data_IF_131730922615
#
_entry.id   IF_131730922615
#
_cell.length_a   1.000
_cell.length_b   1.000
_cell.length_c   1.000
_cell.angle_alpha   90.00
_cell.angle_beta   90.00
_cell.angle_gamma   90.00
#
_symmetry.space_group_name_H-M   'P 1'
#
loop_
_entity.id
_entity.type
_entity.pdbx_description
1 polymer ?
#
# COMPACT_ATOMS: atom_id res chain seq x y z
N UNK A 1 -31.04 -6.93 0.02
CA UNK A 1 -31.53 -7.32 1.73
C UNK A 1 -30.15 -6.30 2.19
N UNK A 2 -30.66 -5.28 2.77
CA UNK A 2 -29.33 -4.11 3.61
C UNK A 2 -29.73 -4.59 4.90
N UNK A 3 -28.84 -5.49 5.68
CA UNK A 3 -29.07 -6.29 6.61
C UNK A 3 -28.60 -5.56 7.75
N UNK A 4 -29.36 -5.47 8.81
CA UNK A 4 -29.32 -4.26 10.14
C UNK A 4 -27.88 -4.13 10.70
N UNK A 5 -27.03 -5.24 10.30
CA UNK A 5 -25.70 -4.89 10.35
C UNK A 5 -24.79 -4.02 9.83
N UNK A 6 -25.45 -3.39 8.10
CA UNK A 6 -24.82 -2.42 7.79
C UNK A 6 -24.94 -1.33 8.43
N UNK A 7 -26.27 -1.17 8.99
CA UNK A 7 -26.55 0.45 9.45
C UNK A 7 -26.34 0.23 10.47
N UNK A 8 -25.80 -0.73 11.27
CA UNK A 8 -25.10 -0.60 12.22
C UNK A 8 -23.50 -0.42 12.58
N UNK A 9 -22.78 -1.03 11.82
CA UNK A 9 -21.38 -0.34 10.65
C UNK A 9 -21.74 1.00 10.66
N UNK A 10 -22.54 1.67 9.36
CA UNK A 10 -22.54 2.81 9.48
C UNK A 10 -23.11 3.54 10.71
N UNK A 11 -23.86 3.20 11.39
CA UNK A 11 -24.11 3.99 13.10
C UNK A 11 -22.48 4.14 13.95
N UNK A 12 -21.94 3.18 13.60
CA UNK A 12 -20.92 2.62 14.76
C UNK A 12 -19.66 3.78 14.01
N UNK A 13 -20.04 3.66 12.83
CA UNK A 13 -18.56 4.54 12.10
C UNK A 13 -19.08 5.47 12.23
N UNK A 14 -20.38 6.54 12.03
CA UNK A 14 -20.59 7.65 12.43
C UNK A 14 -20.14 8.61 13.77
N UNK A 15 -20.20 7.01 14.78
CA UNK A 15 -20.00 7.49 16.30
C UNK A 15 -18.26 7.32 16.67
N UNK A 16 -17.57 7.01 15.52
CA UNK A 16 -15.86 7.39 15.82
C UNK A 16 -15.64 5.59 16.84
N UNK A 17 -16.64 4.69 16.75
CA UNK A 17 -16.74 3.61 18.23
C UNK A 17 -16.29 2.28 17.47
N UNK A 18 -15.78 2.13 16.56
CA UNK A 18 -14.88 1.15 15.84
C UNK A 18 -13.05 1.69 15.10
N UNK A 19 -12.45 1.24 15.12
CA UNK A 19 -11.32 1.60 14.72
C UNK A 19 -11.56 1.07 12.79
N UNK A 20 -11.27 1.98 12.26
CA UNK A 20 -11.19 1.78 10.61
C UNK A 20 -10.53 0.97 10.25
N UNK A 21 -11.49 0.09 8.98
CA UNK A 21 -10.59 -1.15 8.73
C UNK A 21 -11.15 -0.81 6.91
N UNK A 22 -10.87 0.60 6.86
CA UNK A 22 -11.41 1.12 4.98
C UNK A 22 -11.28 2.72 4.87
N UNK A 23 -11.76 3.35 3.70
CA UNK A 23 -12.02 4.72 3.29
C UNK A 23 -13.61 4.16 3.45
N UNK A 24 -14.07 5.64 3.58
CA UNK A 24 -15.52 5.86 3.83
C UNK A 24 -16.08 4.87 2.61
N UNK A 25 -17.21 4.92 2.17
CA UNK A 25 -17.93 4.29 1.32
C UNK A 25 -18.19 5.51 0.22
N UNK A 26 -17.98 6.01 -1.20
CA UNK A 26 -17.92 6.38 -1.88
C UNK A 26 -16.47 7.12 -2.36
N UNK A 27 -15.30 6.95 -1.11
CA UNK A 27 -14.24 7.59 -1.73
C UNK A 27 -13.15 6.52 -2.77
N UNK A 28 -12.95 7.52 -3.53
CA UNK A 28 -12.09 6.97 -4.88
C UNK A 28 -11.25 5.50 -4.40
N UNK A 29 -11.06 5.52 -3.38
CA UNK A 29 -10.08 4.32 -2.53
C UNK A 29 -10.70 3.42 -1.65
N UNK A 30 -12.02 3.74 -1.87
CA UNK A 30 -13.03 2.47 -1.07
C UNK A 30 -12.17 1.02 -0.96
N UNK A 31 -11.64 0.62 -2.06
CA UNK A 31 -11.47 -0.70 -1.92
C UNK A 31 -10.38 -1.08 -1.48
N UNK A 32 -9.89 -0.24 -0.65
CA UNK A 32 -8.28 -0.03 -0.14
C UNK A 32 -8.93 -0.97 1.42
N UNK A 33 -8.42 -1.75 1.87
CA UNK A 33 -8.35 -2.67 3.06
C UNK A 33 -7.52 -2.40 3.95
N UNK A 34 -7.08 -2.13 5.05
CA UNK A 34 -6.24 -2.44 6.16
C UNK A 34 -6.83 -3.39 7.40
N UNK A 35 -5.70 -3.98 8.11
CA UNK A 35 -5.92 -4.77 9.24
C UNK A 35 -5.84 -3.72 10.21
N UNK A 36 -6.87 -3.41 11.00
CA UNK A 36 -7.27 -2.56 12.31
C UNK A 36 -6.25 -2.78 13.28
N UNK A 37 -5.92 -4.20 14.01
CA UNK A 37 -4.64 -4.31 14.82
C UNK A 37 -3.53 -3.62 14.43
N UNK A 38 -3.16 -3.60 13.39
CA UNK A 38 -2.00 -2.93 12.72
C UNK A 38 -2.46 -1.34 12.87
N UNK A 39 -3.16 -0.64 11.97
CA UNK A 39 -3.32 0.58 12.00
C UNK A 39 -4.79 1.29 12.88
N UNK A 40 -4.59 2.16 14.23
CA UNK A 40 -5.03 2.05 15.10
C UNK A 40 -5.72 3.43 14.89
N UNK A 41 -6.58 4.12 13.46
CA UNK A 41 -7.34 4.85 13.56
C UNK A 41 -8.76 4.54 13.29
N UNK A 42 -9.66 5.80 14.30
CA UNK A 42 -10.60 6.10 14.38
C UNK A 42 -11.69 5.88 13.51
N UNK A 43 -12.99 6.03 13.32
CA UNK A 43 -14.09 6.11 12.03
C UNK A 43 -13.79 7.40 11.75
N UNK A 44 -14.43 7.96 12.49
CA UNK A 44 -14.38 9.34 12.33
C UNK A 44 -13.01 10.19 11.79
N UNK A 45 -12.04 9.98 11.55
CA UNK A 45 -11.21 10.45 10.94
C UNK A 45 -11.29 11.17 9.71
N UNK A 46 -10.73 11.71 8.84
CA UNK A 46 -10.91 12.16 7.80
C UNK A 46 -10.10 11.22 6.70
N UNK A 47 -10.86 10.82 5.30
CA UNK A 47 -10.05 10.36 4.57
C UNK A 47 -8.60 10.47 4.50
N UNK A 48 -8.02 11.58 4.30
CA UNK A 48 -6.88 11.97 3.78
C UNK A 48 -5.87 11.76 4.86
N UNK A 49 -6.47 12.44 6.36
CA UNK A 49 -5.91 11.99 7.76
C UNK A 49 -5.65 10.89 7.73
N UNK A 50 -6.34 9.50 7.61
CA UNK A 50 -6.54 8.40 7.74
C UNK A 50 -5.16 7.92 6.45
N UNK A 51 -5.24 8.26 5.46
CA UNK A 51 -4.24 7.86 3.91
C UNK A 51 -2.84 8.43 5.12
N UNK A 52 -2.76 9.23 5.47
CA UNK A 52 -1.50 10.00 5.70
C UNK A 52 -0.86 9.46 6.78
N UNK A 53 -1.93 8.88 8.08
CA UNK A 53 -1.64 8.19 9.60
C UNK A 53 -0.68 6.66 8.50
N UNK A 54 -1.60 6.21 8.29
CA UNK A 54 -1.25 4.65 7.09
C UNK A 54 0.34 5.18 6.52
N UNK A 55 0.50 6.26 5.49
CA UNK A 55 1.66 6.30 5.02
C UNK A 55 3.02 6.29 6.24
N UNK A 56 2.25 7.26 7.10
CA UNK A 56 3.72 7.53 7.98
C UNK A 56 3.71 6.13 9.02
N UNK A 57 3.09 5.10 9.30
CA UNK A 57 2.85 3.68 9.19
C UNK A 57 3.89 2.90 8.53
N UNK A 58 3.66 3.28 7.17
CA UNK A 58 4.66 2.46 6.49
C UNK A 58 5.93 2.67 6.40
N UNK A 59 5.87 4.45 7.03
CA UNK A 59 7.62 4.94 6.54
C UNK A 59 8.00 4.29 7.98
N UNK A 60 7.64 4.21 9.24
CA UNK A 60 8.23 4.02 10.71
C UNK A 60 8.16 2.29 10.47
N UNK A 61 7.14 1.94 10.14
CA UNK A 61 7.36 0.21 10.57
C UNK A 61 7.11 -0.79 8.99
N UNK A 62 8.16 -0.36 7.89
CA UNK A 62 7.55 -0.88 6.59
C UNK A 62 6.56 -2.13 6.36
N UNK A 63 7.11 -3.21 7.44
CA UNK A 63 6.46 -4.58 7.38
C UNK A 63 4.84 -4.27 7.27
N UNK A 64 4.12 -3.59 7.88
CA UNK A 64 2.73 -3.70 7.80
C UNK A 64 2.11 -3.23 6.73
N UNK A 65 2.97 -3.20 5.69
CA UNK A 65 2.67 -3.07 4.33
C UNK A 65 1.80 -4.27 4.04
N UNK A 66 2.22 -5.31 4.56
CA UNK A 66 1.71 -6.98 4.26
C UNK A 66 0.07 -6.90 4.83
N UNK A 67 -0.33 -6.10 5.69
CA UNK A 67 -1.65 -5.80 6.19
C UNK A 67 -2.43 -4.79 5.20
N UNK A 68 -1.93 -4.57 4.31
CA UNK A 68 -2.75 -3.55 3.41
C UNK A 68 -3.59 -4.11 1.94
N UNK A 69 -4.29 -4.30 1.72
CA UNK A 69 -4.79 -5.09 0.55
C UNK A 69 -5.81 -3.37 -0.17
N UNK A 70 -4.96 -3.90 -1.67
CA UNK A 70 -5.11 -2.85 -2.55
C UNK A 70 -4.33 -1.21 -2.10
N UNK A 71 -3.21 -0.85 -2.04
CA UNK A 71 -2.83 0.10 -1.33
C UNK A 71 -3.03 0.87 -2.21
N UNK A 72 -3.31 2.34 -1.86
CA UNK A 72 -3.37 3.32 -2.39
C UNK A 72 -1.92 3.59 -3.34
N UNK A 73 -2.39 4.61 -4.62
CA UNK A 73 -0.70 5.19 -4.67
C UNK A 73 0.04 5.68 -3.98
N UNK A 74 -0.11 6.75 -3.07
CA UNK A 74 0.15 7.08 -2.04
C UNK A 74 1.11 6.54 -1.02
N UNK A 75 0.36 5.33 -0.37
CA UNK A 75 0.77 4.01 0.39
C UNK A 75 1.95 3.54 -0.43
N UNK A 76 1.83 2.78 -1.69
CA UNK A 76 2.91 2.96 -2.82
C UNK A 76 4.08 3.74 -2.55
N UNK A 77 4.43 4.88 -2.82
CA UNK A 77 5.14 5.61 -3.01
C UNK A 77 5.51 5.76 -1.22
N UNK A 78 4.88 5.55 -0.26
CA UNK A 78 5.80 5.59 0.89
C UNK A 78 6.52 4.36 1.01
N UNK A 79 6.23 3.04 0.53
CA UNK A 79 6.81 1.93 0.19
C UNK A 79 8.27 1.72 -0.29
N UNK A 80 8.37 2.42 -1.43
CA UNK A 80 8.85 3.11 -2.47
C UNK A 80 10.40 3.46 -1.93
N UNK A 81 9.81 4.80 -1.07
CA UNK A 81 11.01 5.99 -0.33
C UNK A 81 11.74 5.02 0.30
N UNK A 82 10.92 3.96 1.34
CA UNK A 82 11.72 3.41 2.10
C UNK A 82 12.90 2.33 1.32
N UNK A 83 12.34 1.60 0.47
CA UNK A 83 12.87 0.84 -0.80
C UNK A 83 14.08 1.34 -1.08
N UNK A 84 14.22 2.44 -1.53
CA UNK A 84 14.98 3.16 -1.95
C UNK A 84 16.46 3.54 -0.99
N UNK A 85 15.71 3.98 0.42
CA UNK A 85 16.75 4.45 1.33
C UNK A 85 17.11 2.85 1.37
N UNK A 86 16.72 2.04 1.49
CA UNK A 86 17.24 0.52 1.75
C UNK A 86 18.70 0.01 0.63
N UNK A 87 18.20 0.32 -0.43
CA UNK A 87 19.20 -0.01 -1.34
C UNK A 87 20.56 0.89 -1.26
N UNK A 88 19.76 2.09 -1.09
CA UNK A 88 21.26 2.62 -0.98
C UNK A 88 22.32 3.05 0.06
N UNK A 89 21.54 2.50 1.35
CA UNK A 89 21.91 1.50 2.58
C UNK A 89 22.64 0.06 1.97
N UNK A 90 23.02 -0.45 1.09
CA UNK A 90 23.09 -1.50 0.88
C UNK A 90 22.66 -2.61 1.65
N UNK A 91 21.55 -2.51 2.22
CA UNK A 91 20.11 -3.06 3.22
C UNK A 91 19.95 -4.14 2.17
N UNK A 92 19.95 -4.96 1.15
CA UNK A 92 19.62 -6.00 0.00
C UNK A 92 18.67 -6.90 0.69
N UNK A 93 18.92 -7.37 1.77
CA UNK A 93 17.71 -8.27 2.46
C UNK A 93 16.45 -8.01 2.94
N UNK A 94 16.37 -6.61 3.29
CA UNK A 94 15.33 -5.41 3.91
C UNK A 94 14.57 -5.42 2.32
N UNK A 95 15.33 -4.98 1.39
CA UNK A 95 14.79 -4.48 -0.07
C UNK A 95 14.60 -5.10 -0.63
N UNK A 96 15.09 -6.78 -0.66
CA UNK A 96 14.06 -7.83 -1.15
C UNK A 96 12.86 -8.08 -0.69
N UNK A 97 12.57 -8.21 0.91
CA UNK A 97 11.57 -7.88 1.81
C UNK A 97 10.43 -7.48 1.32
N UNK A 98 10.76 -5.91 1.09
CA UNK A 98 9.90 -5.07 0.92
C UNK A 98 9.12 -5.08 -0.72
N UNK A 99 10.11 -5.46 -1.48
CA UNK A 99 9.77 -6.23 -2.97
C UNK A 99 8.84 -7.30 -2.83
N UNK A 100 8.99 -8.04 -2.08
CA UNK A 100 8.12 -9.29 -2.18
C UNK A 100 6.90 -8.84 -1.50
N UNK A 101 6.57 -8.28 -0.37
CA UNK A 101 5.34 -7.00 -0.54
C UNK A 101 4.91 -6.76 -1.24
N UNK A 102 5.48 -5.67 -2.11
CA UNK A 102 4.76 -5.24 -3.29
C UNK A 102 4.41 -5.97 -4.19
N UNK A 103 5.32 -7.37 -4.34
CA UNK A 103 4.86 -8.02 -5.19
C UNK A 103 3.39 -8.80 -5.17
N UNK A 104 3.18 -8.92 -3.84
CA UNK A 104 2.30 -8.94 -3.16
C UNK A 104 1.08 -8.54 -3.49
N UNK A 105 1.31 -7.11 -3.11
CA UNK A 105 0.05 -6.45 -3.28
C UNK A 105 -0.31 -6.28 -4.93
N UNK A 106 0.54 -6.19 -5.57
CA UNK A 106 0.45 -6.01 -7.61
C UNK A 106 -0.78 -7.62 -7.96
N UNK A 107 -0.43 -8.34 -6.76
CA UNK A 107 -1.50 -10.09 -7.39
C UNK A 107 -3.05 -9.13 -7.14
N UNK A 108 -3.34 -8.10 -7.06
CA UNK A 108 -4.30 -7.70 -6.65
C UNK A 108 -5.42 -7.02 -8.24
N UNK A 109 -6.46 -7.78 -8.60
CA UNK A 109 -6.85 -6.81 -10.15
C UNK A 109 -7.22 -5.88 -10.04
N UNK A 110 -7.31 -4.93 -8.57
CA UNK A 110 -7.96 -3.85 -8.60
C UNK A 110 -6.94 -2.65 -8.14
N UNK A 111 -5.75 -3.03 -7.61
CA UNK A 111 -4.62 -2.08 -7.72
C UNK A 111 -4.52 -1.10 -8.64
N UNK A 112 -4.51 0.11 -8.15
CA UNK A 112 -4.20 1.43 -9.22
C UNK A 112 -2.50 1.54 -8.98
N UNK A 113 -1.96 1.63 -10.18
CA UNK A 113 -0.26 1.47 -9.98
C UNK A 113 -0.28 2.93 -9.95
N UNK A 114 1.17 3.10 -9.45
CA UNK A 114 1.87 4.09 -8.29
C UNK A 114 3.04 4.44 -9.58
N UNK A 115 3.32 3.38 -10.21
CA UNK A 115 4.72 3.47 -10.56
C UNK A 115 4.81 3.11 -12.27
N UNK A 116 4.17 3.70 -13.30
CA UNK A 116 4.13 3.33 -14.73
C UNK A 116 4.69 1.82 -15.17
N UNK A 117 4.08 1.36 -15.46
CA UNK A 117 5.24 -0.30 -16.09
C UNK A 117 5.32 -0.92 -14.93
N UNK A 118 5.29 -0.97 -13.76
CA UNK A 118 5.71 -1.78 -12.52
C UNK A 118 4.79 -2.85 -12.32
N UNK A 119 3.38 -3.41 -12.81
CA UNK A 119 2.25 -4.48 -12.91
C UNK A 119 2.98 -5.09 -14.12
N UNK A 120 3.34 -4.37 -15.32
CA UNK A 120 3.63 -5.47 -16.60
C UNK A 120 5.04 -5.79 -16.20
N UNK A 121 6.06 -5.33 -15.86
CA UNK A 121 7.33 -5.52 -15.32
C UNK A 121 7.30 -7.25 -14.07
N UNK A 122 6.16 -6.87 -13.39
CA UNK A 122 5.76 -8.05 -12.30
C UNK A 122 4.97 -8.90 -12.82
N UNK A 123 4.37 -8.79 -13.90
CA UNK A 123 3.63 -10.03 -14.74
C UNK A 123 4.45 -10.65 -15.35
N UNK A 124 5.69 -9.36 -15.97
CA UNK A 124 6.49 -10.78 -17.04
C UNK A 124 7.33 -11.92 -16.75
N UNK A 125 7.86 -11.90 -14.63
CA UNK A 125 8.50 -12.49 -14.13
C UNK A 125 7.52 -12.97 -13.32
N UNK A 126 6.65 -13.54 -13.59
CA UNK A 126 5.42 -14.30 -13.02
C UNK A 126 6.02 -16.23 -13.20
N UNK A 127 6.98 -16.60 -14.17
CA UNK A 127 6.61 -17.67 -14.13
C UNK A 127 8.70 -18.10 -13.14
N UNK A 128 9.43 -16.68 -13.29
CA UNK A 128 10.65 -17.07 -12.66
C UNK A 128 10.10 -17.42 -10.46
N UNK A 129 11.49 -17.75 -10.71
CA UNK A 129 11.26 -18.00 -8.80
C UNK A 129 11.75 -17.14 -8.31
N UNK A 130 11.08 -17.29 -6.95
CA UNK A 130 11.03 -16.09 -5.93
C UNK A 130 12.28 -14.76 -5.90
N UNK A 131 13.12 -15.24 -5.73
CA UNK A 131 14.78 -14.62 -5.50
C UNK A 131 14.86 -14.02 -7.36
N UNK A 132 14.75 -14.49 -7.86
CA UNK A 132 14.90 -13.68 -9.64
C UNK A 132 14.34 -12.85 -9.77
N UNK A 133 12.47 -13.39 -9.34
CA UNK A 133 11.55 -11.91 -9.64
C UNK A 133 11.79 -11.30 -8.80
N UNK A 134 12.04 -11.32 -7.51
CA UNK A 134 12.63 -9.81 -6.47
C UNK A 134 13.70 -9.14 -6.78
N UNK A 135 14.43 -9.72 -7.73
CA UNK A 135 15.92 -9.14 -7.96
C UNK A 135 15.72 -8.38 -9.81
N UNK A 136 14.43 -9.13 -10.60
CA UNK A 136 14.23 -8.28 -12.01
C UNK A 136 13.28 -6.89 -11.16
N UNK A 137 12.43 -6.98 -10.62
CA UNK A 137 11.50 -6.27 -9.61
C UNK A 137 12.45 -4.27 -9.24
N UNK A 138 13.50 -5.31 -8.39
CA UNK A 138 14.36 -4.22 -8.06
C UNK A 138 15.11 -3.72 -9.07
N UNK A 139 15.66 -4.35 -9.92
CA UNK A 139 16.47 -3.82 -11.22
C UNK A 139 15.36 -2.89 -11.85
N UNK A 140 14.33 -3.13 -11.97
CA UNK A 140 13.29 -2.03 -13.20
C UNK A 140 13.07 -1.08 -12.12
N UNK A 141 13.31 -0.90 -10.89
CA UNK A 141 12.70 0.21 -10.28
C UNK A 141 14.21 0.98 -9.92
N UNK A 142 15.45 0.23 -10.12
CA UNK A 142 16.41 0.97 -9.95
C UNK A 142 16.58 1.80 -11.48
N UNK A 143 16.38 1.26 -12.99
CA UNK A 143 16.80 1.62 -13.93
C UNK A 143 16.04 3.20 -14.48
N UNK A 144 15.09 3.64 -13.38
CA UNK A 144 14.17 4.77 -13.88
C UNK A 144 15.17 6.38 -13.21
N UNK A 145 15.85 6.96 -13.59
CA UNK A 145 15.90 8.70 -13.20
C UNK A 145 14.69 8.93 -12.23
N UNK A 146 14.87 9.46 -10.64
CA UNK A 146 13.64 9.67 -9.99
C UNK A 146 12.65 8.66 -9.96
N UNK A 147 13.50 7.46 -9.75
CA UNK A 147 12.35 6.33 -9.45
C UNK A 147 10.73 6.58 -8.54
N UNK A 148 11.32 7.40 -7.55
CA UNK A 148 9.79 7.60 -6.64
C UNK A 148 9.89 9.39 -6.88
N UNK A 149 10.10 9.83 -7.79
CA UNK A 149 9.41 11.56 -7.31
C UNK A 149 7.96 11.90 -7.81
N UNK A 150 7.66 12.23 -6.99
CA UNK A 150 5.82 12.79 -6.59
C UNK A 150 5.74 14.12 -6.81
N UNK A 151 5.17 14.05 -8.28
CA UNK A 151 4.41 14.83 -8.59
C UNK A 151 3.10 15.26 -8.00
N UNK A 152 3.79 15.64 -6.73
CA UNK A 152 2.05 16.48 -6.27
C UNK A 152 1.56 17.94 -7.19
N UNK A 153 0.52 17.32 -7.85
CA UNK A 153 -0.45 18.25 -8.43
C UNK A 153 -0.70 18.57 -7.30
N UNK A 154 -0.63 20.10 -7.06
CA UNK A 154 -1.72 20.87 -6.41
C UNK A 154 -3.06 21.30 -6.64
#
# INVERSE_FOLDING_TARGET
MTTLIDLFKRLSRALGLDTADSFPPGHVHARTRWNAAYFDIASDVKPDDMERRICDAIANTPLVFAHITNPTPRMQRALFSVLEQRLRLNHQREAAQLAALLIGAYRSPHIVEAMPGLKAAIAATAHDEAPARIRAVLEFMAQRDAPFDVIDMK
#
